data_IF_709205455644
#
_entry.id   IF_709205455644
#
_cell.length_a   1.000
_cell.length_b   1.000
_cell.length_c   1.000
_cell.angle_alpha   90.00
_cell.angle_beta   90.00
_cell.angle_gamma   90.00
#
_symmetry.space_group_name_H-M   'P 1'
#
loop_
_entity.id
_entity.type
_entity.pdbx_description
1 polymer ?
#
# COMPACT_ATOMS: atom_id res chain seq x y z
N UNK A 1 16.97 -26.22 48.42
CA UNK A 1 17.08 -25.98 46.69
C UNK A 1 15.25 -26.12 45.96
N UNK A 2 14.66 -24.44 45.46
CA UNK A 2 13.66 -24.60 45.10
C UNK A 2 13.33 -25.23 43.83
N UNK A 3 13.16 -26.27 43.33
CA UNK A 3 12.88 -26.81 42.19
C UNK A 3 12.34 -25.95 41.10
N UNK A 4 13.10 -25.33 40.39
CA UNK A 4 12.59 -24.35 39.13
C UNK A 4 11.67 -25.05 38.51
N UNK A 5 10.20 -24.52 38.37
CA UNK A 5 9.18 -25.17 37.47
C UNK A 5 9.05 -24.94 36.30
N UNK A 6 8.87 -25.68 35.35
CA UNK A 6 9.44 -26.03 33.59
C UNK A 6 8.83 -24.62 33.09
N UNK A 7 7.28 -24.76 33.79
CA UNK A 7 6.54 -23.83 33.29
C UNK A 7 7.07 -22.08 33.52
N UNK A 8 7.82 -21.90 34.58
CA UNK A 8 8.25 -20.96 34.65
C UNK A 8 9.38 -20.26 34.10
N UNK A 9 9.99 -21.68 33.52
CA UNK A 9 11.01 -21.23 32.64
C UNK A 9 10.73 -21.28 31.11
N UNK A 10 9.59 -21.62 30.63
CA UNK A 10 8.61 -21.05 29.78
C UNK A 10 8.42 -19.85 29.25
N UNK A 11 7.89 -19.34 30.25
CA UNK A 11 7.63 -18.37 30.24
C UNK A 11 8.69 -17.16 30.26
N UNK A 12 10.00 -17.21 31.25
CA UNK A 12 11.00 -16.17 30.67
C UNK A 12 11.38 -16.37 29.52
N UNK A 13 11.58 -17.62 28.66
CA UNK A 13 11.91 -17.50 27.53
C UNK A 13 11.41 -17.23 26.51
N UNK A 14 10.19 -17.11 26.50
CA UNK A 14 8.99 -16.24 25.69
C UNK A 14 9.21 -14.76 25.62
N UNK A 15 8.95 -14.48 27.38
CA UNK A 15 9.19 -12.89 27.57
C UNK A 15 10.56 -12.77 26.66
N UNK A 16 11.60 -13.37 26.70
CA UNK A 16 13.53 -12.62 26.40
C UNK A 16 13.17 -12.80 24.60
N UNK A 17 12.04 -13.79 24.29
CA UNK A 17 12.30 -13.88 22.74
C UNK A 17 11.19 -12.69 21.68
N UNK A 18 10.40 -11.82 23.25
CA UNK A 18 9.57 -11.10 22.64
C UNK A 18 10.50 -9.86 22.58
N UNK A 19 10.72 -9.28 23.09
CA UNK A 19 11.93 -8.38 23.38
C UNK A 19 12.99 -7.96 22.62
N UNK A 20 13.43 -9.42 22.31
CA UNK A 20 14.73 -9.24 20.70
C UNK A 20 13.71 -8.64 19.49
N UNK A 21 12.40 -8.72 19.16
CA UNK A 21 11.46 -8.01 18.22
C UNK A 21 11.70 -6.28 17.94
N UNK A 22 11.76 -6.05 18.92
CA UNK A 22 11.72 -4.22 19.28
C UNK A 22 12.86 -3.29 18.93
N UNK A 23 13.67 -4.25 18.74
CA UNK A 23 14.76 -3.09 18.76
C UNK A 23 15.33 -3.39 17.36
N UNK A 24 14.46 -3.97 16.39
CA UNK A 24 14.68 -3.46 14.37
C UNK A 24 14.37 -2.51 14.51
N UNK A 25 14.81 -1.74 14.65
CA UNK A 25 14.87 -0.01 13.46
C UNK A 25 16.30 0.81 13.83
N UNK A 26 17.42 0.11 12.60
CA UNK A 26 18.62 1.53 13.05
C UNK A 26 18.54 1.46 11.19
N UNK A 27 17.97 2.75 10.97
CA UNK A 27 18.41 3.13 9.39
C UNK A 27 18.82 4.51 9.40
N UNK A 28 20.24 4.40 9.56
CA UNK A 28 20.81 5.72 9.64
C UNK A 28 21.71 5.16 7.76
N UNK A 29 20.45 5.64 6.92
CA UNK A 29 20.54 5.39 5.60
C UNK A 29 20.46 7.26 5.34
N UNK A 30 22.32 7.74 5.78
CA UNK A 30 22.51 9.06 5.32
C UNK A 30 23.13 8.76 3.40
N UNK A 31 21.89 8.83 2.72
CA UNK A 31 22.02 8.88 1.33
C UNK A 31 22.06 10.40 0.79
N UNK A 32 23.77 10.55 0.83
CA UNK A 32 23.98 11.97 0.14
C UNK A 32 23.71 11.43 -1.57
N UNK A 33 21.84 12.29 -1.61
CA UNK A 33 21.17 12.18 -3.12
C UNK A 33 21.73 13.70 -3.42
N UNK A 34 23.05 13.75 -4.13
CA UNK A 34 23.47 14.69 -5.36
C UNK A 34 22.26 14.59 -6.32
N UNK A 35 21.40 15.02 -6.46
CA UNK A 35 20.47 15.61 -7.68
C UNK A 35 19.34 16.22 -7.40
N UNK A 36 19.65 18.11 -6.64
CA UNK A 36 18.45 18.65 -6.54
C UNK A 36 18.38 19.53 -7.68
N UNK A 37 17.63 18.59 -8.73
CA UNK A 37 17.62 19.14 -10.36
C UNK A 37 16.85 18.56 -10.84
N UNK A 38 15.79 17.51 -10.36
CA UNK A 38 14.24 16.98 -11.20
C UNK A 38 13.33 18.24 -10.70
N UNK A 39 13.58 18.80 -9.42
CA UNK A 39 12.20 19.31 -8.65
C UNK A 39 12.36 20.81 -9.61
N UNK A 40 11.89 21.04 -10.77
CA UNK A 40 11.81 22.43 -11.16
C UNK A 40 10.49 22.52 -12.11
N UNK A 41 9.07 22.26 -11.64
CA UNK A 41 7.89 22.34 -12.86
C UNK A 41 8.26 21.88 -13.76
N UNK A 42 7.77 20.42 -13.49
CA UNK A 42 7.34 19.95 -15.02
C UNK A 42 5.96 20.07 -14.76
N UNK A 43 5.76 20.78 -16.35
CA UNK A 43 4.21 21.20 -16.74
C UNK A 43 3.50 20.35 -17.16
N UNK A 44 2.50 20.00 -16.45
CA UNK A 44 1.39 18.74 -17.25
C UNK A 44 1.19 19.22 -18.76
N UNK A 45 1.73 18.69 -19.62
CA UNK A 45 1.28 18.88 -20.90
C UNK A 45 -0.42 18.55 -21.38
N UNK A 46 -0.74 18.79 -22.53
CA UNK A 46 -1.82 18.37 -23.04
C UNK A 46 -1.77 16.75 -23.22
N UNK A 47 -0.56 16.44 -23.99
CA UNK A 47 -0.67 14.77 -24.24
C UNK A 47 -0.64 14.33 -22.70
N UNK A 48 -0.27 14.74 -21.18
CA UNK A 48 -0.49 14.30 -20.75
C UNK A 48 -1.78 13.79 -20.02
N UNK A 49 -2.21 14.99 -19.88
CA UNK A 49 -3.76 15.27 -19.89
C UNK A 49 -4.75 13.98 -20.23
N UNK A 50 -4.38 14.40 -22.00
CA UNK A 50 -5.12 12.90 -22.80
C UNK A 50 -4.93 11.49 -21.84
N UNK A 51 -3.52 11.01 -21.92
CA UNK A 51 -3.08 10.16 -20.97
C UNK A 51 -3.72 9.64 -19.68
N UNK A 52 -3.74 10.89 -18.93
CA UNK A 52 -4.62 10.82 -17.58
C UNK A 52 -5.90 10.77 -18.30
N UNK A 53 -6.82 11.25 -18.89
CA UNK A 53 -8.08 10.84 -19.32
C UNK A 53 -8.50 9.77 -19.61
N UNK A 54 -7.66 9.09 -20.21
CA UNK A 54 -7.73 7.71 -21.10
C UNK A 54 -7.54 6.88 -19.74
N UNK A 55 -6.16 6.94 -18.60
CA UNK A 55 -6.27 6.03 -17.57
C UNK A 55 -7.47 6.07 -16.76
N UNK A 56 -8.32 6.97 -16.61
CA UNK A 56 -9.31 7.45 -16.34
C UNK A 56 -10.69 6.49 -16.10
N UNK A 57 -10.46 6.66 -17.70
CA UNK A 57 -11.64 5.61 -18.25
C UNK A 57 -11.39 3.96 -18.17
N UNK A 58 -10.34 3.93 -17.94
CA UNK A 58 -9.50 2.43 -17.65
C UNK A 58 -10.25 1.68 -16.71
N UNK A 59 -9.40 2.82 -15.48
CA UNK A 59 -9.97 2.30 -14.09
C UNK A 59 -11.37 2.44 -13.86
N UNK A 60 -12.65 3.09 -14.50
CA UNK A 60 -13.73 3.02 -14.70
C UNK A 60 -14.57 2.14 -14.76
N UNK A 61 -14.00 1.14 -16.38
CA UNK A 61 -13.92 0.04 -17.23
C UNK A 61 -13.96 -0.79 -16.20
N UNK A 62 -12.54 -1.10 -15.31
CA UNK A 62 -12.25 -2.07 -14.38
C UNK A 62 -13.24 -2.12 -13.41
N UNK A 63 -13.48 -0.70 -12.66
CA UNK A 63 -14.75 -0.53 -11.35
C UNK A 63 -16.06 -1.24 -12.10
N UNK A 64 -16.34 -0.97 -13.22
CA UNK A 64 -18.26 -1.02 -13.54
C UNK A 64 -17.64 -2.62 -13.59
N UNK A 65 -17.23 -3.37 -14.55
CA UNK A 65 -16.56 -4.82 -14.72
C UNK A 65 -16.76 -5.69 -13.61
N UNK A 66 -15.67 -5.12 -12.42
CA UNK A 66 -15.94 -6.12 -11.12
C UNK A 66 -17.28 -5.52 -10.71
N UNK A 67 -17.61 -4.70 -10.45
CA UNK A 67 -18.96 -4.26 -9.95
C UNK A 67 -20.28 -5.33 -10.66
N UNK A 68 -20.49 -5.67 -11.96
CA UNK A 68 -21.21 -6.18 -12.72
C UNK A 68 -21.04 -7.53 -12.10
N UNK A 69 -19.56 -8.59 -12.23
CA UNK A 69 -19.16 -9.21 -11.72
C UNK A 69 -19.61 -9.90 -10.16
N UNK A 70 -19.34 -8.69 -9.29
CA UNK A 70 -19.82 -8.84 -7.97
C UNK A 70 -21.04 -9.47 -7.94
N UNK A 71 -22.04 -8.35 -8.75
CA UNK A 71 -23.51 -8.25 -8.53
C UNK A 71 -23.84 -10.02 -9.10
N UNK A 72 -23.50 -10.58 -10.29
CA UNK A 72 -23.62 -11.78 -11.20
C UNK A 72 -23.35 -12.77 -9.66
N UNK A 73 -22.06 -12.53 -9.24
CA UNK A 73 -20.89 -13.78 -8.48
C UNK A 73 -21.02 -13.80 -7.17
N UNK A 74 -21.16 -12.80 -6.41
CA UNK A 74 -21.23 -12.20 -5.01
C UNK A 74 -19.71 -12.86 -4.42
N UNK A 75 -18.55 -12.53 -5.07
CA UNK A 75 -17.82 -13.02 -4.56
C UNK A 75 -16.49 -12.26 -4.19
N UNK A 76 -15.82 -12.43 -2.96
CA UNK A 76 -15.25 -11.37 -2.37
C UNK A 76 -14.11 -10.61 -3.09
N UNK A 77 -13.35 -11.56 -4.01
CA UNK A 77 -12.49 -10.63 -4.70
C UNK A 77 -13.28 -9.60 -5.83
N UNK A 78 -14.33 -9.63 -6.31
CA UNK A 78 -14.69 -8.84 -6.79
C UNK A 78 -15.26 -7.10 -6.22
N UNK A 79 -15.53 -7.94 -5.05
CA UNK A 79 -16.06 -6.84 -4.31
C UNK A 79 -14.85 -5.86 -3.57
N UNK A 80 -13.72 -6.86 -3.44
CA UNK A 80 -12.23 -6.14 -2.94
C UNK A 80 -12.02 -5.20 -4.14
N UNK A 81 -11.81 -5.96 -5.21
CA UNK A 81 -11.09 -4.96 -6.35
C UNK A 81 -12.04 -4.28 -6.56
N UNK A 82 -12.77 -4.05 -6.72
CA UNK A 82 -14.00 -2.78 -7.36
C UNK A 82 -13.63 -1.55 -6.25
N UNK A 83 -13.33 -2.03 -5.35
CA UNK A 83 -12.93 -0.51 -3.61
C UNK A 83 -11.73 -0.20 -4.43
N UNK A 84 -10.96 -1.07 -4.64
CA UNK A 84 -9.21 -0.61 -5.04
C UNK A 84 -9.29 0.44 -6.76
N UNK A 85 -10.07 -0.16 -7.40
CA UNK A 85 -10.59 0.86 -8.67
C UNK A 85 -10.96 1.54 -8.34
N UNK A 86 -12.27 1.84 -7.15
CA UNK A 86 -12.17 3.13 -7.05
C UNK A 86 -11.41 4.35 -6.27
N UNK A 87 -10.30 3.77 -5.49
CA UNK A 87 -8.97 4.10 -5.17
C UNK A 87 -8.38 5.02 -6.27
N UNK A 88 -7.94 4.18 -7.25
CA UNK A 88 -7.29 4.54 -8.43
C UNK A 88 -7.80 5.17 -9.39
N UNK A 89 -9.34 5.70 -9.36
CA UNK A 89 -10.13 6.61 -10.12
C UNK A 89 -9.68 7.84 -8.78
N UNK A 90 -10.14 8.09 -7.95
CA UNK A 90 -9.61 9.35 -7.67
C UNK A 90 -8.60 9.50 -7.45
N UNK A 91 -7.34 8.80 -6.95
CA UNK A 91 -6.34 8.98 -7.58
C UNK A 91 -5.29 9.46 -9.17
N UNK A 92 -6.17 9.30 -9.86
CA UNK A 92 -6.12 9.49 -11.12
C UNK A 92 -6.78 10.84 -11.38
N UNK A 93 -7.94 11.16 -11.22
CA UNK A 93 -8.84 12.48 -10.62
C UNK A 93 -7.91 13.63 -10.01
N UNK A 94 -7.30 13.55 -9.12
CA UNK A 94 -6.35 13.60 -8.16
C UNK A 94 -5.22 14.87 -9.01
N UNK A 95 -4.64 14.07 -9.92
CA UNK A 95 -3.73 14.43 -11.24
C UNK A 95 -4.24 15.52 -12.25
N UNK A 96 -5.26 15.46 -12.61
CA UNK A 96 -6.31 16.63 -13.66
C UNK A 96 -6.39 17.79 -12.91
N UNK A 97 -6.81 17.68 -11.46
CA UNK A 97 -7.18 19.26 -11.22
C UNK A 97 -5.97 20.19 -10.89
#
# INVERSE_FOLDING_TARGET
MKTLKFTSVLTIIILTLSLSFFYACDSNDTDEDSTNDWITNQTVTKSDKDALLFMLEEEKLARDTYSYLDNTWSLNPFTNIKISEQTHMEAVENLLI
#
